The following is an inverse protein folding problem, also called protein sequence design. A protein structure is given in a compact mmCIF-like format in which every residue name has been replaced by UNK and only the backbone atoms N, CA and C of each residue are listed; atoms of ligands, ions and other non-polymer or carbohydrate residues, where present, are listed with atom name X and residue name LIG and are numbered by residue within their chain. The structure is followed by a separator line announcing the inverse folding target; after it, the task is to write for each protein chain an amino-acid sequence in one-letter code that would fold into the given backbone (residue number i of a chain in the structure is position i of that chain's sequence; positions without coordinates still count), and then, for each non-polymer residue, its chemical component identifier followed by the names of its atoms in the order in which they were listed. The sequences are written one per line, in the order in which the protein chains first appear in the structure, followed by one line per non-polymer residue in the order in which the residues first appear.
data_IF_004658040559
#
_entry.id   IF_004658040559
#
_cell.length_a   1.000
_cell.length_b   1.000
_cell.length_c   1.000
_cell.angle_alpha   90.00
_cell.angle_beta   90.00
_cell.angle_gamma   90.00
#
_symmetry.space_group_name_H-M   'P 1'
#
loop_
_entity.id
_entity.type
_entity.pdbx_description
1 polymer ?
#
# COMPACT_ATOMS: atom_id res chain seq x y z
N UNK A 1 -11.99 25.81 -27.44
CA UNK A 1 -10.79 24.96 -27.52
C UNK A 1 -10.28 24.51 -26.04
N UNK A 2 -10.59 22.92 -26.33
CA UNK A 2 -10.08 21.67 -24.89
C UNK A 2 -8.55 22.32 -24.84
N UNK A 3 -8.55 22.75 -23.04
CA UNK A 3 -7.50 22.39 -23.23
C UNK A 3 -7.18 20.79 -22.76
N UNK A 4 -6.38 20.03 -23.46
CA UNK A 4 -5.72 18.78 -23.38
C UNK A 4 -4.89 18.78 -22.63
N UNK A 5 -5.62 18.25 -21.46
CA UNK A 5 -4.64 18.15 -20.00
C UNK A 5 -4.08 16.94 -20.45
N UNK A 6 -2.93 17.02 -20.24
CA UNK A 6 -1.96 15.70 -20.40
C UNK A 6 -2.16 14.75 -19.18
N UNK A 7 -2.62 13.53 -19.55
CA UNK A 7 -3.00 12.83 -18.21
C UNK A 7 -0.73 12.36 -18.36
N UNK A 8 -0.76 11.47 -17.16
CA UNK A 8 0.64 11.13 -17.39
C UNK A 8 0.25 9.40 -17.89
N UNK A 9 0.93 8.32 -18.46
CA UNK A 9 0.84 7.90 -19.05
C UNK A 9 0.67 6.54 -17.70
N UNK A 10 -0.32 5.56 -18.66
CA UNK A 10 -0.66 4.35 -17.42
C UNK A 10 0.90 3.59 -17.04
N UNK A 11 1.48 3.27 -18.04
CA UNK A 11 2.77 2.59 -17.10
C UNK A 11 3.30 3.58 -16.02
N UNK A 12 3.52 4.91 -16.20
CA UNK A 12 4.41 5.51 -15.33
C UNK A 12 3.23 5.65 -13.64
N UNK A 13 1.83 5.46 -13.89
CA UNK A 13 1.08 5.78 -12.99
C UNK A 13 0.91 4.04 -12.47
N UNK A 14 0.83 3.48 -13.21
CA UNK A 14 1.44 1.60 -12.72
C UNK A 14 2.73 1.50 -12.07
N UNK A 15 3.41 2.06 -12.33
CA UNK A 15 5.23 1.98 -11.90
C UNK A 15 5.25 2.54 -10.58
N UNK A 16 4.63 3.91 -10.32
CA UNK A 16 4.76 4.68 -9.21
C UNK A 16 3.69 4.02 -7.86
N UNK A 17 2.64 3.77 -8.41
CA UNK A 17 1.65 2.90 -7.44
C UNK A 17 2.49 1.53 -6.99
N UNK A 18 2.75 0.59 -7.56
CA UNK A 18 3.28 -0.54 -7.69
C UNK A 18 4.69 -0.39 -6.80
N UNK A 19 5.71 0.65 -7.02
CA UNK A 19 6.88 0.95 -6.06
C UNK A 19 6.79 1.31 -4.63
N UNK A 20 5.70 1.80 -4.28
CA UNK A 20 5.13 2.34 -3.23
C UNK A 20 5.04 0.55 -2.51
N UNK A 21 4.13 0.01 -3.14
CA UNK A 21 3.91 -1.66 -2.41
C UNK A 21 5.35 -2.42 -2.03
N UNK A 22 5.92 -2.12 -3.27
CA UNK A 22 7.03 -2.89 -3.07
C UNK A 22 8.41 -2.23 -2.55
N UNK A 23 8.24 -1.04 -2.43
CA UNK A 23 9.23 -0.24 -0.97
C UNK A 23 8.33 -0.96 0.46
N UNK A 24 7.20 -1.11 0.47
CA UNK A 24 6.88 -0.99 1.74
C UNK A 24 6.99 -2.80 2.18
N UNK A 25 6.26 -3.34 1.31
CA UNK A 25 6.68 -4.75 1.25
C UNK A 25 7.94 -5.25 1.38
N UNK A 26 8.27 -5.01 0.12
CA UNK A 26 9.70 -6.23 -0.15
C UNK A 26 10.85 -5.43 0.82
N UNK A 27 11.40 -4.41 0.36
CA UNK A 27 12.43 -3.74 1.11
C UNK A 27 11.63 -3.70 2.89
N UNK A 28 10.67 -2.81 3.73
CA UNK A 28 10.55 -2.57 4.83
C UNK A 28 10.51 -4.13 5.50
N UNK A 29 9.05 -4.76 5.33
CA UNK A 29 8.84 -6.13 5.24
C UNK A 29 9.81 -7.32 5.45
N UNK A 30 9.81 -7.41 3.88
CA UNK A 30 10.39 -8.95 3.80
C UNK A 30 12.04 -8.54 4.41
N UNK A 31 12.55 -7.62 3.49
CA UNK A 31 14.18 -7.74 4.04
C UNK A 31 14.68 -7.20 5.85
N UNK A 32 12.91 -6.57 6.24
CA UNK A 32 13.19 -6.42 7.50
C UNK A 32 13.71 -5.14 7.55
N UNK A 33 14.48 -3.58 6.30
CA UNK A 33 15.17 -2.83 6.31
C UNK A 33 14.46 -1.60 7.36
N UNK A 34 13.47 -1.75 7.84
CA UNK A 34 12.74 -0.75 8.65
C UNK A 34 12.19 -1.25 9.82
N UNK A 35 13.36 -1.20 10.77
CA UNK A 35 12.84 -1.52 12.47
C UNK A 35 11.75 -1.40 13.01
N UNK A 36 11.61 0.61 12.21
CA UNK A 36 10.60 1.18 13.10
C UNK A 36 8.90 0.48 13.07
N UNK A 37 8.70 -0.21 11.72
CA UNK A 37 7.38 -1.14 11.31
C UNK A 37 7.20 -2.42 12.19
N UNK A 38 8.66 -3.27 12.96
CA UNK A 38 9.13 -3.74 13.48
C UNK A 38 8.29 -3.56 14.91
N UNK A 39 8.71 -2.28 15.41
CA UNK A 39 8.81 -1.62 16.76
C UNK A 39 6.54 -1.43 16.89
N UNK A 40 6.33 -0.85 15.65
CA UNK A 40 5.19 -0.52 15.54
C UNK A 40 3.87 -2.05 16.06
N UNK A 41 4.29 -3.31 15.39
CA UNK A 41 3.76 -4.39 15.05
C UNK A 41 3.67 -5.07 16.82
N UNK A 42 4.80 -4.72 17.35
CA UNK A 42 5.22 -5.73 18.69
C UNK A 42 4.07 -4.56 19.72
N UNK A 43 3.55 -3.63 19.17
CA UNK A 43 2.28 -3.39 20.33
C UNK A 43 0.72 -3.70 20.30
N UNK A 44 0.61 -4.58 19.60
CA UNK A 44 -0.24 -5.48 19.68
C UNK A 44 -0.39 -6.37 20.65
N UNK A 45 -1.16 -6.47 21.83
CA UNK A 45 -0.93 -7.00 22.97
C UNK A 45 -1.19 -8.16 23.16
N UNK A 46 -2.51 -9.16 22.40
CA UNK A 46 -2.31 -10.27 22.34
C UNK A 46 -1.59 -11.27 21.19
N UNK A 47 -0.20 -10.29 20.99
CA UNK A 47 0.55 -11.39 19.42
C UNK A 47 2.11 -11.49 20.71
N UNK A 48 2.76 -12.70 20.27
CA UNK A 48 3.91 -12.61 21.21
C UNK A 48 5.01 -11.70 20.00
N UNK A 49 6.03 -11.51 20.27
CA UNK A 49 7.02 -10.89 19.51
C UNK A 49 7.46 -11.98 18.31
N UNK A 50 7.62 -12.88 18.31
CA UNK A 50 7.53 -13.95 17.27
C UNK A 50 6.57 -14.15 16.05
N UNK A 51 5.73 -13.70 16.74
CA UNK A 51 4.16 -14.08 16.06
C UNK A 51 3.71 -12.75 15.19
N UNK A 52 4.22 -11.68 15.79
CA UNK A 52 4.03 -10.41 15.38
C UNK A 52 5.06 -9.69 14.22
N UNK A 53 6.22 -10.59 14.11
CA UNK A 53 7.32 -10.09 13.33
C UNK A 53 7.04 -11.29 12.03
N UNK A 54 6.64 -12.60 12.33
CA UNK A 54 5.83 -13.13 10.85
C UNK A 54 5.04 -12.70 10.66
N UNK A 55 3.56 -11.84 11.10
CA UNK A 55 2.93 -11.23 10.73
C UNK A 55 3.25 -10.53 9.62
N UNK A 56 3.91 -9.38 10.06
CA UNK A 56 4.77 -8.43 9.75
C UNK A 56 5.42 -9.28 8.05
N UNK A 57 6.03 -9.91 8.23
CA UNK A 57 6.64 -10.86 7.02
C UNK A 57 5.90 -11.23 6.08
N UNK A 58 4.63 -12.03 6.48
CA UNK A 58 3.53 -12.49 5.64
C UNK A 58 2.63 -10.95 4.62
N UNK A 59 2.43 -10.11 5.90
CA UNK A 59 2.10 -8.82 5.21
C UNK A 59 3.18 -8.20 4.23
N UNK A 60 4.49 -8.01 4.49
CA UNK A 60 5.38 -7.57 3.44
C UNK A 60 5.21 -8.57 1.75
N UNK A 61 4.78 -9.64 2.11
CA UNK A 61 4.74 -11.00 1.05
C UNK A 61 3.40 -10.65 0.29
N UNK A 62 2.33 -10.22 0.84
CA UNK A 62 1.21 -9.73 0.21
C UNK A 62 1.54 -8.48 -0.14
N UNK A 63 1.91 -7.68 0.25
CA UNK A 63 2.39 -6.06 -0.76
C UNK A 63 3.17 -6.03 -1.67
N UNK A 64 4.23 -7.03 -1.82
CA UNK A 64 4.92 -7.28 -2.65
C UNK A 64 4.17 -7.86 -3.88
N UNK A 65 3.43 -8.75 -3.56
CA UNK A 65 2.55 -9.83 -4.80
C UNK A 65 1.67 -8.39 -4.91
N UNK A 66 0.66 -7.40 -4.36
CA UNK A 66 0.07 -6.69 -5.06
C UNK A 66 0.84 -5.39 -6.09
N UNK A 67 1.93 -5.24 -5.55
CA UNK A 67 2.72 -4.23 -6.32
C UNK A 67 2.72 -4.72 -7.69
N UNK A 68 3.50 -6.24 -7.89
CA UNK A 68 3.23 -6.61 -9.03
C UNK A 68 2.06 -6.67 -9.50
N UNK A 69 0.66 -7.03 -8.70
CA UNK A 69 -0.58 -7.34 -9.47
C UNK A 69 -1.01 -6.12 -10.48
N UNK A 70 -0.48 -4.98 -9.14
CA UNK A 70 -0.41 -3.68 -10.38
C UNK A 70 -0.01 -3.68 -11.65
N UNK A 71 0.86 -3.82 -11.56
CA UNK A 71 1.49 -3.90 -12.85
C UNK A 71 1.34 -4.85 -14.07
N UNK A 72 0.42 -6.08 -13.87
CA UNK A 72 0.01 -6.64 -15.04
C UNK A 72 -1.09 -6.17 -15.79
N UNK A 73 -2.12 -5.35 -15.01
CA UNK A 73 -3.33 -4.59 -15.17
C UNK A 73 -4.45 -5.46 -15.32
N UNK A 74 -4.12 -6.80 -14.63
CA UNK A 74 -5.13 -7.88 -15.27
C UNK A 74 -6.34 -7.75 -13.57
N UNK A 75 -7.39 -7.20 -13.31
CA UNK A 75 -8.42 -7.14 -12.45
C UNK A 75 -7.92 -5.52 -12.05
N UNK A 76 -7.99 -4.76 -12.26
CA UNK A 76 -7.47 -3.32 -12.13
C UNK A 76 -8.47 -3.07 -10.79
N UNK A 77 -9.64 -2.56 -10.83
CA UNK A 77 -10.52 -2.34 -9.92
C UNK A 77 -10.67 -3.26 -8.56
N UNK A 78 -10.19 -4.79 -9.14
CA UNK A 78 -10.15 -5.30 -7.96
C UNK A 78 -8.73 -4.96 -7.01
N UNK A 79 -7.42 -5.15 -7.82
CA UNK A 79 -6.82 -4.48 -7.01
C UNK A 79 -6.69 -3.40 -6.44
N UNK A 80 -7.71 -2.13 -7.30
CA UNK A 80 -7.92 -1.09 -5.87
C UNK A 80 -8.53 -1.07 -4.69
N UNK A 81 -9.61 -2.57 -5.03
CA UNK A 81 -10.35 -2.36 -3.64
C UNK A 81 -9.69 -2.79 -3.00
N UNK A 82 -8.60 -4.00 -2.90
CA UNK A 82 -7.58 -4.91 -1.97
C UNK A 82 -6.60 -3.80 -1.77
N UNK A 83 -5.71 -2.50 -2.54
CA UNK A 83 -5.41 -2.12 -1.68
C UNK A 83 -5.88 -0.95 -0.52
N UNK A 84 -7.31 -0.38 -0.94
CA UNK A 84 -8.11 0.02 -0.08
C UNK A 84 -8.38 -0.48 0.80
N UNK A 85 -8.73 -1.73 1.35
CA UNK A 85 -8.72 -2.43 2.22
C UNK A 85 -7.55 -2.69 2.98
N UNK A 86 -6.40 -3.11 2.56
CA UNK A 86 -5.44 -3.46 3.63
C UNK A 86 -5.21 -2.01 3.69
N UNK A 87 -4.75 -1.39 3.39
CA UNK A 87 -4.63 0.45 3.87
C UNK A 87 -5.66 0.90 5.40
N UNK A 88 -6.70 0.62 4.74
CA UNK A 88 -7.63 1.24 5.69
C UNK A 88 -7.56 0.29 6.76
N UNK A 89 -7.27 -0.88 6.87
CA UNK A 89 -6.75 -1.83 7.93
C UNK A 89 -6.06 -2.00 8.94
N UNK A 90 -4.91 -1.61 7.90
CA UNK A 90 -3.33 -1.64 8.28
C UNK A 90 -3.21 0.17 9.25
N UNK A 91 -3.60 1.14 8.35
CA UNK A 91 -3.56 2.40 9.08
C UNK A 91 -4.75 2.28 10.29
N UNK A 92 -5.61 1.86 10.21
CA UNK A 92 -6.65 1.78 11.68
C UNK A 92 -6.07 1.28 12.89
N UNK A 93 -5.79 -0.22 11.91
CA UNK A 93 -4.53 -1.37 13.29
C UNK A 93 -3.63 -0.32 14.19
N UNK A 94 -2.60 0.22 13.27
CA UNK A 94 -1.55 0.82 13.45
C UNK A 94 -2.11 1.80 14.77
N UNK A 95 -2.87 3.17 14.17
CA UNK A 95 -3.16 3.82 14.92
C UNK A 95 -3.67 3.29 16.48
N UNK A 96 -4.63 2.77 16.14
CA UNK A 96 -5.94 2.03 17.06
C UNK A 96 -4.71 0.72 18.42
N UNK A 97 -3.61 0.30 18.19
CA UNK A 97 -2.81 -0.31 18.80
C UNK A 97 -1.38 0.82 19.19
N UNK A 98 -1.06 1.09 18.46
CA UNK A 98 0.44 1.93 18.60
C UNK A 98 0.88 2.84 17.98
N UNK A 99 -0.47 3.85 18.42
CA UNK A 99 -0.21 5.46 17.93
C UNK A 99 0.84 6.44 18.48
N UNK A 100 1.35 5.71 19.49
CA UNK A 100 3.00 6.57 20.04
C UNK A 100 4.03 6.06 19.66
N UNK A 101 4.01 5.04 18.97
CA UNK A 101 5.22 4.90 18.29
C UNK A 101 5.08 4.79 16.66
N UNK A 102 3.91 5.81 16.08
CA UNK A 102 3.90 6.01 15.00
C UNK A 102 4.14 7.61 15.31
N UNK A 103 5.64 8.19 14.45
CA UNK A 103 6.25 9.98 14.68
C UNK A 103 5.16 10.65 14.27
N UNK A 104 4.32 10.33 13.26
CA UNK A 104 3.64 11.55 12.23
C UNK A 104 2.07 10.79 11.91
N UNK A 105 1.02 10.71 12.80
CA UNK A 105 0.19 10.15 12.24
C UNK A 105 -0.43 10.38 11.40
N UNK A 106 -0.81 11.98 11.65
CA UNK A 106 -1.66 12.79 10.51
C UNK A 106 -1.13 12.50 9.20
N UNK A 107 0.51 12.58 9.51
CA UNK A 107 1.24 12.36 8.20
C UNK A 107 1.07 11.04 7.62
N UNK A 108 0.99 9.94 8.18
CA UNK A 108 0.77 8.82 7.75
C UNK A 108 -0.48 8.40 6.77
N UNK A 109 -1.73 9.13 7.88
CA UNK A 109 -3.17 9.23 7.06
C UNK A 109 -3.54 10.07 6.09
N UNK A 110 -2.55 11.11 5.83
CA UNK A 110 -2.60 11.81 4.51
C UNK A 110 -1.85 11.11 3.22
N UNK A 111 -0.72 10.52 3.45
CA UNK A 111 0.16 9.79 2.28
C UNK A 111 -0.41 8.85 1.96
N UNK A 112 -0.97 8.26 2.53
CA UNK A 112 -1.65 7.12 2.14
C UNK A 112 -2.96 6.89 1.16
N UNK A 113 -3.88 8.06 1.85
CA UNK A 113 -4.71 8.75 1.28
C UNK A 113 -4.43 9.34 -0.11
N UNK A 114 -3.21 10.22 -0.48
CA UNK A 114 -2.55 10.26 -1.85
C UNK A 114 -2.29 9.19 -2.42
N UNK A 115 -2.21 7.85 -2.00
CA UNK A 115 -1.85 6.78 -2.27
C UNK A 115 -2.76 6.01 -3.26
N UNK A 116 -4.26 5.99 -2.28
CA UNK A 116 -5.53 5.62 -2.47
C UNK A 116 -5.93 6.13 -4.05
N UNK A 117 -5.82 7.79 -3.76
CA UNK A 117 -5.96 8.36 -4.94
C UNK A 117 -5.50 7.75 -6.14
N UNK A 118 -4.50 7.88 -6.42
CA UNK A 118 -3.36 7.92 -7.31
C UNK A 118 -3.40 6.07 -7.37
N UNK A 119 -4.32 5.37 -6.53
CA UNK A 119 -4.19 3.78 -6.92
C UNK A 119 -5.91 3.30 -7.72
N UNK A 120 -6.34 4.44 -7.05
CA UNK A 120 -7.81 4.61 -7.88
C UNK A 120 -8.21 5.02 -9.37
N UNK A 121 -7.00 6.06 -9.71
CA UNK A 121 -7.13 6.48 -10.74
C UNK A 121 -6.69 5.77 -11.80
N UNK A 122 -5.47 5.16 -11.54
CA UNK A 122 -4.32 4.25 -12.39
C UNK A 122 -5.38 3.02 -12.64
N UNK A 123 -6.19 2.91 -11.52
CA UNK A 123 -7.43 1.71 -11.55
C UNK A 123 -8.54 1.62 -13.16
N UNK A 124 -8.80 2.98 -12.90
CA UNK A 124 -9.59 3.67 -13.52
C UNK A 124 -9.79 3.56 -14.94
N UNK A 125 -8.12 4.22 -14.88
CA UNK A 125 -7.40 4.24 -16.72
C UNK A 125 -6.82 2.69 -17.09
N UNK A 126 -6.45 2.00 -16.55
CA UNK A 126 -6.36 0.82 -16.35
C UNK A 126 -7.40 -0.70 -16.85
N UNK A 127 -8.12 0.04 -16.10
CA UNK A 127 -10.06 -0.47 -16.81
C UNK A 127 -10.62 -0.53 -17.81
N UNK A 128 -10.14 1.00 -18.07
CA UNK A 128 -10.38 1.41 -19.91
C UNK A 128 -9.97 1.42 -21.06
N UNK A 129 -8.33 0.93 -20.30
CA UNK A 129 -7.36 0.49 -21.73
C UNK A 129 -7.58 -0.61 -21.93
N UNK A 130 -8.26 -1.75 -20.92
CA UNK A 130 -8.70 -3.32 -21.33
C UNK A 130 -9.95 -3.65 -21.56
N UNK A 131 -10.85 -2.09 -21.64
CA UNK A 131 -12.27 -2.69 -22.00
C UNK A 131 -13.03 -2.60 -20.48
N UNK A 132 -13.34 -2.74 -19.57
CA UNK A 132 -13.75 -3.47 -18.49
C UNK A 132 -14.59 -2.13 -18.19
#
# INVERSE_FOLDING_TARGET
MSIAVAMPPLWLLQIAVAAVWLYEGFWCKVLARSPHEFEVVEQVPFLAPSTSHALLRVLGVLETALGVWVLTTWQPIVAAAVQTALLIGLNSAGIYFSRDRIPDPVGMVLKNTALLVLAWVTASLAAGSVGL
#
